data_IF_626888670278
#
_entry.id   IF_626888670278
#
_cell.length_a   1.000
_cell.length_b   1.000
_cell.length_c   1.000
_cell.angle_alpha   90.00
_cell.angle_beta   90.00
_cell.angle_gamma   90.00
#
_symmetry.space_group_name_H-M   'P 1'
#
loop_
_entity.id
_entity.type
_entity.pdbx_description
1 polymer ?
#
# COMPACT_ATOMS: atom_id res chain seq x y z
N UNK A 1 -12.50 -0.28 -28.40
CA UNK A 1 -13.04 -0.75 -27.21
C UNK A 1 -12.73 -0.08 -25.82
N UNK A 2 -13.48 0.90 -25.06
CA UNK A 2 -12.52 1.34 -23.99
C UNK A 2 -12.89 0.02 -22.93
N UNK A 3 -11.25 -0.86 -22.29
CA UNK A 3 -10.89 -1.64 -21.62
C UNK A 3 -11.55 -0.66 -20.38
N UNK A 4 -12.71 -1.53 -19.23
CA UNK A 4 -12.31 -1.47 -17.98
C UNK A 4 -12.14 -2.24 -16.90
N UNK A 5 -11.43 -1.63 -16.03
CA UNK A 5 -10.75 -2.13 -14.88
C UNK A 5 -11.18 -2.02 -13.63
N UNK A 6 -11.44 -2.76 -12.97
CA UNK A 6 -12.16 -2.80 -11.46
C UNK A 6 -11.17 -3.63 -10.45
N UNK A 7 -10.60 -2.29 -9.23
CA UNK A 7 -9.37 -3.08 -8.47
C UNK A 7 -10.03 -2.75 -6.85
N UNK A 8 -9.84 -4.13 -5.88
CA UNK A 8 -10.46 -4.14 -4.89
C UNK A 8 -9.51 -4.60 -3.86
N UNK A 9 -8.63 -3.60 -3.24
CA UNK A 9 -7.74 -4.32 -2.23
C UNK A 9 -8.37 -4.73 -1.07
N UNK A 10 -7.18 -5.16 -0.03
CA UNK A 10 -8.32 -5.32 1.01
C UNK A 10 -8.33 -4.35 1.89
N UNK A 11 -8.35 -3.88 3.11
CA UNK A 11 -8.54 -2.29 3.89
C UNK A 11 -7.66 -1.93 4.36
N UNK A 12 -6.90 -2.63 4.24
CA UNK A 12 -5.06 -1.98 5.01
C UNK A 12 -4.90 -1.34 4.27
N UNK A 13 -4.03 -0.23 4.53
CA UNK A 13 -3.36 0.63 3.50
C UNK A 13 -2.31 0.23 2.59
N UNK A 14 -1.67 -0.60 3.48
CA UNK A 14 -0.47 -1.39 2.68
C UNK A 14 -0.76 -2.12 1.21
N UNK A 15 -1.71 -2.78 1.56
CA UNK A 15 -2.50 -3.46 0.44
C UNK A 15 -2.80 -2.87 -0.41
N UNK A 16 -3.64 -1.18 -0.41
CA UNK A 16 -4.27 -1.04 -0.88
C UNK A 16 -3.17 0.02 -1.77
N UNK A 17 -1.95 0.51 -1.11
CA UNK A 17 -0.96 1.11 -1.86
C UNK A 17 -0.30 -0.05 -2.90
N UNK A 18 0.01 -1.18 -2.66
CA UNK A 18 0.59 -2.04 -3.24
C UNK A 18 -0.47 -2.23 -4.58
N UNK A 19 -1.36 -2.19 -4.67
CA UNK A 19 -2.72 -2.38 -5.40
C UNK A 19 -2.69 -1.33 -6.27
N UNK A 20 -2.35 -0.36 -6.16
CA UNK A 20 -2.14 1.11 -6.66
C UNK A 20 -0.87 0.92 -7.93
N UNK A 21 -0.06 -0.34 -7.54
CA UNK A 21 0.95 -0.30 -9.28
C UNK A 21 0.15 -0.99 -10.04
N UNK A 22 -0.76 -1.89 -9.76
CA UNK A 22 -1.49 -2.48 -10.84
C UNK A 22 -2.32 -1.23 -11.49
N UNK A 23 -3.58 -0.60 -10.77
CA UNK A 23 -3.95 0.48 -11.05
C UNK A 23 -3.02 1.58 -12.06
N UNK A 24 -2.15 1.71 -11.58
CA UNK A 24 -1.37 2.89 -12.19
C UNK A 24 -0.49 2.11 -13.99
N UNK A 25 0.13 0.41 -13.48
CA UNK A 25 0.04 0.09 -14.72
C UNK A 25 -0.89 -0.18 -15.49
N UNK A 26 -2.12 -0.61 -15.00
CA UNK A 26 -3.18 -0.59 -16.37
C UNK A 26 -3.49 0.82 -16.75
N UNK A 27 -3.70 1.75 -16.08
CA UNK A 27 -3.76 2.99 -16.74
C UNK A 27 -2.46 3.54 -17.80
N UNK A 28 -1.67 3.58 -17.82
CA UNK A 28 -0.57 3.48 -18.99
C UNK A 28 -0.84 2.54 -19.65
N UNK A 29 -1.43 1.75 -19.83
CA UNK A 29 -1.73 0.88 -21.10
C UNK A 29 -3.24 1.07 -21.75
N UNK A 30 -3.84 2.36 -20.80
CA UNK A 30 -4.81 2.90 -21.82
C UNK A 30 -6.53 2.07 -21.13
N UNK A 31 -6.25 1.09 -19.76
CA UNK A 31 -7.61 0.61 -19.59
C UNK A 31 -8.06 1.67 -18.71
N UNK A 32 -9.42 1.77 -18.32
CA UNK A 32 -9.94 2.73 -17.65
C UNK A 32 -10.55 2.15 -15.83
N UNK A 33 -9.50 2.34 -15.08
CA UNK A 33 -9.82 1.72 -14.03
C UNK A 33 -10.33 2.49 -12.66
N UNK A 34 -11.12 1.60 -12.11
CA UNK A 34 -11.34 2.24 -10.87
C UNK A 34 -10.73 1.79 -9.63
N UNK A 35 -10.69 2.32 -8.82
CA UNK A 35 -9.95 1.46 -7.04
C UNK A 35 -10.96 1.61 -6.65
N UNK A 36 -11.43 0.58 -5.27
CA UNK A 36 -12.18 0.95 -4.46
C UNK A 36 -11.64 0.44 -2.93
N UNK A 37 -11.48 1.51 -2.35
CA UNK A 37 -10.68 1.70 -1.07
C UNK A 37 -10.74 3.61 -0.20
N UNK A 38 -11.52 2.93 1.13
CA UNK A 38 -11.93 3.94 2.23
C UNK A 38 -10.64 4.59 2.24
N UNK A 39 -9.84 4.45 2.89
CA UNK A 39 -8.92 4.81 2.97
C UNK A 39 -8.15 5.65 1.82
N UNK A 40 -7.65 5.00 0.95
CA UNK A 40 -7.14 5.68 0.01
C UNK A 40 -7.82 6.69 -0.35
N UNK A 41 -9.00 6.96 -0.86
CA UNK A 41 -10.03 7.85 -1.14
C UNK A 41 -9.57 9.19 -0.36
N UNK A 42 -9.42 9.27 1.08
CA UNK A 42 -8.94 10.26 1.80
C UNK A 42 -7.65 11.05 1.28
N UNK A 43 -6.94 9.93 0.71
CA UNK A 43 -5.86 10.57 -0.09
C UNK A 43 -5.66 10.68 -1.57
N UNK A 44 -6.78 10.94 -2.18
CA UNK A 44 -6.97 10.91 -3.33
C UNK A 44 -5.75 11.91 -4.07
N UNK A 45 -6.14 12.85 -3.71
CA UNK A 45 -5.00 14.01 -4.19
C UNK A 45 -4.12 13.84 -4.44
N UNK A 46 -3.42 12.79 -4.13
CA UNK A 46 -1.91 12.23 -4.01
C UNK A 46 -1.91 11.74 -5.09
N UNK A 47 -3.06 10.56 -5.43
CA UNK A 47 -2.68 10.23 -6.47
C UNK A 47 -3.90 10.73 -8.09
N UNK A 48 -3.41 11.96 -8.78
CA UNK A 48 -3.86 12.25 -9.67
C UNK A 48 -4.39 11.91 -10.60
N UNK A 49 -3.78 11.13 -11.07
CA UNK A 49 -4.19 10.11 -12.27
C UNK A 49 -4.77 9.07 -11.91
N UNK A 50 -5.58 8.76 -11.07
CA UNK A 50 -6.79 7.53 -10.20
C UNK A 50 -7.71 7.56 -10.15
N UNK A 51 -8.17 7.09 -10.22
CA UNK A 51 -9.71 7.28 -9.63
C UNK A 51 -10.07 6.03 -8.80
N UNK A 52 -10.11 6.74 -7.68
CA UNK A 52 -10.34 6.16 -6.37
C UNK A 52 -11.81 6.68 -5.40
N UNK A 53 -12.35 5.09 -5.28
CA UNK A 53 -14.07 5.45 -4.62
C UNK A 53 -14.08 4.82 -3.87
N UNK A 54 -15.03 5.41 -2.58
CA UNK A 54 -15.17 4.58 -1.43
C UNK A 54 -16.32 2.94 -1.88
N UNK A 55 -15.68 2.29 -0.67
CA UNK A 55 -16.11 1.11 -0.93
C UNK A 55 -17.68 0.84 -0.78
N UNK A 56 -18.58 1.01 -2.13
CA UNK A 56 -19.92 1.30 -2.12
C UNK A 56 -20.10 0.82 -4.10
N UNK A 57 -21.19 -0.05 -3.47
CA UNK A 57 -21.79 -0.39 -5.17
C UNK A 57 -20.88 -1.13 -6.08
N UNK A 58 -20.11 -2.40 -5.32
CA UNK A 58 -19.38 -3.16 -6.08
C UNK A 58 -19.70 -3.91 -7.10
N UNK A 59 -20.73 -4.90 -6.63
CA UNK A 59 -21.67 -5.77 -7.42
C UNK A 59 -21.38 -4.89 -9.09
N UNK A 60 -22.55 -3.76 -8.71
CA UNK A 60 -22.13 -3.07 -9.80
C UNK A 60 -21.44 -2.62 -11.02
N UNK A 61 -20.01 -2.12 -9.96
CA UNK A 61 -18.97 -1.69 -11.01
C UNK A 61 -17.77 -2.59 -11.84
N UNK A 62 -18.18 -3.92 -10.78
CA UNK A 62 -17.58 -5.14 -11.29
C UNK A 62 -18.49 -5.77 -12.45
N UNK A 63 -19.55 -5.47 -12.22
CA UNK A 63 -20.78 -6.26 -13.60
C UNK A 63 -20.65 -5.17 -14.81
N UNK A 64 -20.13 -4.30 -14.58
CA UNK A 64 -19.79 -3.57 -15.71
C UNK A 64 -18.27 -3.42 -16.37
N UNK A 65 -17.01 -4.35 -15.24
CA UNK A 65 -16.01 -4.64 -15.73
C UNK A 65 -15.84 -5.53 -16.88
N UNK A 66 -14.53 -5.42 -17.78
CA UNK A 66 -13.85 -6.60 -18.18
C UNK A 66 -12.64 -6.73 -17.70
N UNK A 67 -12.40 -6.50 -16.64
CA UNK A 67 -11.18 -7.21 -15.35
C UNK A 67 -11.61 -6.76 -14.52
N UNK A 68 -11.72 -7.42 -13.25
CA UNK A 68 -11.59 -7.53 -11.65
C UNK A 68 -10.63 -7.59 -11.24
N UNK A 69 -9.63 -7.17 -10.51
CA UNK A 69 -8.18 -7.64 -9.35
C UNK A 69 -8.89 -7.52 -8.40
N UNK A 70 -8.73 -8.20 -7.34
CA UNK A 70 -8.67 -8.33 -6.27
C UNK A 70 -7.41 -9.08 -5.02
N UNK A 71 -7.36 -8.74 -3.95
CA UNK A 71 -6.70 -9.60 -3.37
C UNK A 71 -7.84 -10.27 -2.03
N UNK A 72 -7.04 -11.40 -1.62
CA UNK A 72 -8.00 -12.60 -0.83
C UNK A 72 -8.50 -12.29 0.28
N UNK A 73 -8.37 -11.19 1.45
CA UNK A 73 -8.94 -10.70 2.28
C UNK A 73 -9.76 -9.85 2.39
N UNK A 74 -10.25 -9.04 0.60
CA UNK A 74 -11.51 -8.16 0.58
C UNK A 74 -12.39 -8.77 0.95
N UNK A 75 -13.16 -7.76 0.76
CA UNK A 75 -14.90 -7.64 1.05
C UNK A 75 -15.28 -9.05 0.74
N UNK A 76 -15.91 -10.14 1.17
CA UNK A 76 -16.63 -11.00 0.76
C UNK A 76 -18.00 -10.73 -0.26
N UNK A 77 -17.31 -10.35 -1.74
CA UNK A 77 -18.91 -10.02 -2.44
C UNK A 77 -18.29 -10.82 -3.42
N UNK A 78 -17.28 -11.57 -3.62
CA UNK A 78 -17.53 -12.78 -4.73
C UNK A 78 -16.94 -14.46 -4.38
N UNK A 79 -18.15 -14.83 -3.46
CA UNK A 79 -18.46 -16.05 -3.23
C UNK A 79 -19.33 -16.05 -4.04
N UNK A 80 -19.92 -15.53 -4.73
CA UNK A 80 -21.08 -15.25 -5.61
C UNK A 80 -20.70 -15.07 -7.32
N UNK A 81 -20.84 -16.18 -7.85
CA UNK A 81 -20.19 -16.43 -9.43
C UNK A 81 -20.35 -14.73 -10.20
N UNK A 82 -19.08 -13.92 -10.48
CA UNK A 82 -18.92 -13.15 -11.15
C UNK A 82 -19.06 -13.25 -12.78
N UNK A 83 -19.98 -12.23 -13.47
CA UNK A 83 -20.50 -12.55 -14.71
C UNK A 83 -19.56 -13.06 -15.45
N UNK A 84 -20.19 -14.46 -16.75
CA UNK A 84 -18.79 -14.81 -17.50
C UNK A 84 -18.12 -13.88 -18.44
N UNK A 85 -18.26 -13.14 -18.60
CA UNK A 85 -17.79 -11.49 -19.35
C UNK A 85 -16.44 -11.03 -18.55
N UNK A 86 -16.67 -11.35 -16.98
CA UNK A 86 -15.28 -10.70 -16.34
C UNK A 86 -14.29 -11.48 -16.22
N UNK A 87 -12.96 -10.96 -16.66
CA UNK A 87 -11.99 -11.53 -16.37
C UNK A 87 -11.49 -11.67 -14.99
N UNK A 88 -11.55 -12.75 -13.56
CA UNK A 88 -11.43 -12.32 -12.26
C UNK A 88 -10.30 -12.38 -11.69
N UNK A 89 -9.23 -12.08 -11.16
CA UNK A 89 -8.24 -12.64 -10.64
C UNK A 89 -7.95 -12.25 -9.25
N UNK A 90 -7.12 -12.89 -8.48
CA UNK A 90 -7.41 -12.89 -6.64
C UNK A 90 -5.58 -13.14 -6.94
N UNK A 91 -5.12 -11.98 -5.61
CA UNK A 91 -3.72 -11.94 -5.41
C UNK A 91 -3.96 -12.99 -4.10
N UNK A 92 -3.15 -13.74 -3.93
CA UNK A 92 -2.99 -14.41 -2.72
C UNK A 92 -1.75 -14.30 -1.88
N UNK A 93 -1.36 -13.85 -0.67
CA UNK A 93 -0.58 -13.65 0.13
C UNK A 93 0.42 -14.96 0.48
N UNK A 94 -0.47 -16.24 0.62
CA UNK A 94 0.16 -17.30 0.72
C UNK A 94 -0.41 -18.35 -0.49
N UNK A 95 0.54 -19.76 -0.47
CA UNK A 95 -0.05 -21.29 -0.35
C UNK A 95 -1.32 -21.27 0.33
N UNK A 96 -1.01 -20.92 1.78
CA UNK A 96 -2.05 -21.63 2.63
C UNK A 96 -3.26 -20.97 2.66
N UNK A 97 -3.78 -19.98 1.83
CA UNK A 97 -4.75 -18.74 1.60
C UNK A 97 -5.40 -19.27 0.36
N UNK A 98 -5.00 -19.86 -0.33
CA UNK A 98 -5.75 -19.96 -1.83
C UNK A 98 -6.66 -21.31 -1.45
N UNK A 99 -7.46 -21.04 -2.87
CA UNK A 99 -8.40 -21.99 -2.92
C UNK A 99 -7.77 -23.60 -3.38
N UNK A 100 -8.40 -24.86 -3.06
CA UNK A 100 -7.90 -25.81 -3.23
C UNK A 100 -7.64 -26.23 -5.17
N UNK A 101 -8.16 -25.64 -5.95
CA UNK A 101 -8.28 -25.23 -7.55
C UNK A 101 -7.97 -23.39 -7.42
N UNK A 102 -7.23 -22.76 -8.09
CA UNK A 102 -7.29 -21.59 -8.70
C UNK A 102 -7.58 -21.32 -10.15
N UNK A 103 -8.32 -20.04 -10.00
CA UNK A 103 -8.32 -19.57 -11.48
C UNK A 103 -7.44 -19.66 -12.46
N UNK A 104 -7.78 -19.80 -13.98
CA UNK A 104 -6.52 -19.21 -14.43
C UNK A 104 -5.87 -18.18 -14.73
N UNK A 105 -6.04 -17.31 -13.70
CA UNK A 105 -5.57 -15.55 -13.43
C UNK A 105 -4.87 -15.41 -12.58
N UNK A 106 -5.02 -16.30 -11.65
CA UNK A 106 -4.81 -16.09 -10.10
C UNK A 106 -3.31 -15.94 -9.81
N UNK A 107 -3.00 -15.18 -8.89
CA UNK A 107 -1.60 -14.79 -8.57
C UNK A 107 -1.35 -15.59 -6.87
N UNK A 108 -0.07 -16.25 -7.04
CA UNK A 108 0.44 -16.52 -5.33
C UNK A 108 1.54 -15.88 -5.41
N UNK A 109 1.41 -15.01 -4.90
CA UNK A 109 2.52 -13.88 -3.89
C UNK A 109 4.13 -15.14 -3.84
N UNK A 110 4.69 -14.64 -3.92
CA UNK A 110 6.52 -15.03 -3.69
C UNK A 110 6.73 -14.45 -2.29
N UNK A 111 7.59 -15.52 -1.15
CA UNK A 111 7.52 -14.85 0.43
C UNK A 111 8.64 -14.60 0.06
N UNK A 112 9.92 -14.06 -0.66
CA UNK A 112 10.85 -13.50 -0.83
C UNK A 112 11.12 -12.46 -1.53
N UNK A 113 9.64 -11.85 -1.76
CA UNK A 113 9.52 -10.99 -2.65
C UNK A 113 9.10 -9.90 -1.36
N UNK A 114 8.49 -8.62 -1.71
CA UNK A 114 7.26 -7.59 -1.39
C UNK A 114 6.56 -7.37 -2.19
N UNK A 115 5.23 -7.04 -1.47
CA UNK A 115 3.98 -7.24 -1.90
C UNK A 115 4.04 -5.53 -2.71
N UNK A 116 4.45 -4.72 -3.38
CA UNK A 116 4.72 -4.02 -4.35
C UNK A 116 5.30 -4.81 -5.56
N UNK A 117 6.20 -5.61 -5.34
CA UNK A 117 7.38 -6.19 -6.43
C UNK A 117 6.64 -7.54 -6.85
N UNK A 118 5.75 -7.59 -6.29
CA UNK A 118 4.90 -9.39 -6.39
C UNK A 118 3.30 -8.77 -7.50
N UNK A 119 3.03 -7.75 -6.64
CA UNK A 119 1.58 -6.94 -7.63
C UNK A 119 2.35 -6.27 -9.10
N UNK A 120 3.67 -6.06 -8.90
CA UNK A 120 4.33 -5.33 -10.51
C UNK A 120 4.65 -6.97 -10.88
N UNK A 121 4.76 -7.53 -10.83
CA UNK A 121 5.22 -8.85 -11.41
C UNK A 121 3.70 -10.17 -11.57
N UNK A 122 3.17 -10.05 -10.63
CA UNK A 122 1.56 -10.10 -11.14
C UNK A 122 0.60 -9.76 -12.36
N UNK A 123 0.99 -8.17 -12.40
CA UNK A 123 0.16 -7.36 -13.34
C UNK A 123 0.65 -7.58 -14.45
N UNK A 124 1.99 -7.55 -14.53
CA UNK A 124 2.84 -7.68 -15.92
C UNK A 124 2.67 -9.47 -16.50
N UNK A 125 2.72 -10.36 -15.82
CA UNK A 125 2.19 -11.77 -16.40
C UNK A 125 1.24 -11.65 -16.86
N UNK A 126 -0.17 -10.99 -15.85
CA UNK A 126 -1.75 -10.99 -16.53
C UNK A 126 -1.90 -10.60 -18.14
N UNK A 127 -0.64 -9.59 -18.96
CA UNK A 127 -0.93 -9.11 -20.29
C UNK A 127 0.71 -9.52 -20.95
N UNK A 128 0.99 -10.81 -20.44
CA UNK A 128 2.22 -11.00 -20.82
C UNK A 128 3.61 -10.20 -21.06
N UNK A 129 3.42 -9.27 -20.29
CA UNK A 129 4.66 -8.03 -20.52
C UNK A 129 5.40 -8.68 -18.97
N UNK A 130 6.80 -9.00 -19.88
CA UNK A 130 8.20 -8.60 -19.00
C UNK A 130 8.66 -7.09 -18.26
N UNK A 131 8.01 -5.85 -18.39
CA UNK A 131 8.29 -5.11 -17.98
C UNK A 131 7.77 -5.02 -16.23
N UNK A 132 8.27 -4.66 -15.26
CA UNK A 132 7.97 -4.45 -13.88
C UNK A 132 8.39 -3.21 -13.74
N UNK A 133 7.32 -2.57 -12.58
CA UNK A 133 7.65 -1.25 -12.19
C UNK A 133 6.87 -1.44 -10.94
N UNK A 134 7.44 -0.60 -9.72
CA UNK A 134 6.85 -0.65 -8.39
C UNK A 134 5.90 0.87 -8.81
N UNK A 135 6.19 1.61 -9.40
CA UNK A 135 5.41 3.17 -9.18
C UNK A 135 3.23 3.15 -9.38
N UNK A 136 3.48 3.33 -8.37
CA UNK A 136 1.86 3.50 -8.36
C UNK A 136 1.09 4.22 -8.25
N UNK A 137 1.70 5.56 -9.15
CA UNK A 137 1.45 6.54 -9.68
C UNK A 137 1.18 8.00 -8.40
N UNK A 138 1.85 7.43 -7.16
CA UNK A 138 1.36 8.51 -6.16
C UNK A 138 2.16 9.88 -6.98
N UNK A 139 1.62 11.19 -6.82
CA UNK A 139 2.46 12.37 -6.89
C UNK A 139 1.75 13.48 -6.17
N UNK A 140 3.01 13.77 -5.08
CA UNK A 140 2.70 14.58 -4.18
C UNK A 140 2.29 16.11 -4.70
N UNK A 141 0.87 16.82 -4.12
CA UNK A 141 0.15 17.75 -4.81
C UNK A 141 1.30 18.78 -4.40
N UNK A 142 2.19 18.80 -3.23
CA UNK A 142 3.19 20.14 -3.18
C UNK A 142 4.18 19.58 -3.16
N UNK A 143 4.99 19.70 -4.20
CA UNK A 143 6.53 18.89 -3.81
C UNK A 143 7.24 20.21 -3.27
N UNK A 144 6.93 21.21 -2.79
CA UNK A 144 7.95 22.22 -2.06
C UNK A 144 8.04 22.03 -0.56
N UNK A 145 7.04 21.06 -0.12
CA UNK A 145 7.17 20.81 1.11
C UNK A 145 7.67 19.59 2.19
N UNK A 146 8.59 18.96 0.61
CA UNK A 146 9.18 17.92 0.74
C UNK A 146 9.97 17.64 2.00
N UNK A 147 9.59 16.88 3.17
CA UNK A 147 11.00 16.88 4.04
C UNK A 147 11.67 18.74 4.62
N UNK A 148 10.98 19.78 4.65
CA UNK A 148 11.16 21.30 4.65
C UNK A 148 11.09 20.94 6.27
N UNK A 149 11.05 19.90 7.48
CA UNK A 149 11.13 20.24 8.82
C UNK A 149 12.18 19.30 8.90
N UNK A 150 13.60 19.66 9.10
CA UNK A 150 14.50 18.97 9.43
C UNK A 150 15.01 18.26 10.25
N UNK A 151 14.22 19.26 11.55
CA UNK A 151 13.91 18.25 12.53
C UNK A 151 12.63 17.44 12.97
N UNK A 152 12.09 17.40 12.48
CA UNK A 152 10.84 16.49 12.62
C UNK A 152 10.72 15.13 12.27
N UNK A 153 10.34 14.47 12.82
CA UNK A 153 10.39 13.15 13.04
C UNK A 153 8.91 12.45 13.33
N UNK A 154 8.24 11.88 11.93
CA UNK A 154 7.46 11.00 11.90
C UNK A 154 7.35 10.24 12.35
N UNK A 155 6.29 10.01 13.57
CA UNK A 155 6.39 8.25 14.45
C UNK A 155 4.89 7.56 14.22
N UNK A 156 4.95 6.46 14.26
CA UNK A 156 3.49 5.48 13.82
C UNK A 156 3.04 5.47 15.31
N UNK A 157 1.65 6.26 15.51
CA UNK A 157 0.92 5.82 16.65
C UNK A 157 0.89 4.89 17.38
N UNK A 158 0.79 3.24 16.76
CA UNK A 158 1.89 2.03 17.14
C UNK A 158 2.74 2.09 18.26
N UNK A 159 3.44 3.21 18.05
CA UNK A 159 4.29 3.34 19.16
C UNK A 159 4.43 3.70 20.24
N UNK A 160 2.70 4.60 20.54
CA UNK A 160 2.60 4.65 21.73
C UNK A 160 2.96 4.36 23.05
N UNK A 161 2.92 2.52 23.13
CA UNK A 161 3.08 2.26 24.49
C UNK A 161 4.92 2.14 24.55
N UNK A 162 5.60 3.20 23.37
CA UNK A 162 6.76 3.00 24.09
C UNK A 162 7.12 5.05 23.95
N UNK A 163 5.92 5.49 23.87
CA UNK A 163 5.83 7.30 23.99
C UNK A 163 7.15 7.56 24.42
N UNK A 164 7.66 7.21 25.98
CA UNK A 164 8.52 7.96 26.78
C UNK A 164 9.72 7.85 26.03
N UNK A 165 10.31 6.71 25.57
CA UNK A 165 11.73 6.57 25.43
C UNK A 165 11.78 6.58 23.95
N UNK A 166 10.54 6.57 23.34
CA UNK A 166 10.66 7.42 21.86
C UNK A 166 11.08 8.91 21.64
N UNK A 167 9.94 9.69 22.99
CA UNK A 167 10.49 11.35 22.72
C UNK A 167 12.13 11.11 24.09
N UNK A 168 12.16 10.43 24.63
CA UNK A 168 13.52 10.79 25.17
C UNK A 168 14.56 10.56 24.22
N UNK A 169 14.63 9.47 23.27
CA UNK A 169 15.85 9.32 22.17
C UNK A 169 15.46 10.09 20.98
N UNK A 170 14.22 10.97 20.94
CA UNK A 170 14.10 12.67 19.92
C UNK A 170 14.97 13.35 20.56
N UNK A 171 14.84 13.97 21.98
CA UNK A 171 15.08 14.75 22.74
C UNK A 171 16.71 14.75 22.98
N UNK A 172 17.50 13.89 23.28
CA UNK A 172 18.67 13.65 22.95
C UNK A 172 19.19 13.83 21.76
N UNK A 173 18.64 13.67 20.66
CA UNK A 173 18.96 13.76 19.34
C UNK A 173 18.52 14.83 18.60
N UNK A 174 18.12 16.45 19.54
CA UNK A 174 17.56 17.12 19.09
C UNK A 174 15.76 17.27 17.81
N UNK A 175 15.53 16.25 17.80
CA UNK A 175 14.51 16.03 17.45
C UNK A 175 13.18 16.32 17.75
N UNK A 176 12.04 17.17 16.94
CA UNK A 176 10.92 17.04 17.23
C UNK A 176 9.95 16.15 16.51
N UNK A 177 9.24 15.36 17.75
CA UNK A 177 8.66 13.75 17.32
C UNK A 177 7.17 14.58 17.29
N UNK A 178 6.73 13.93 16.16
CA UNK A 178 5.24 13.71 15.80
C UNK A 178 4.64 12.73 15.99
N UNK A 179 3.48 12.40 16.52
CA UNK A 179 2.95 10.74 16.15
C UNK A 179 1.82 11.39 15.14
N UNK A 180 1.83 10.15 14.65
CA UNK A 180 0.67 10.17 12.91
C UNK A 180 -0.15 9.19 12.99
N UNK A 181 -1.43 9.76 12.88
CA UNK A 181 -2.98 8.23 13.27
C UNK A 181 -3.35 8.35 11.34
N UNK A 182 -3.41 6.77 11.47
CA UNK A 182 -3.86 6.11 10.29
C UNK A 182 -5.77 6.50 9.98
N UNK A 183 -6.16 7.22 11.08
CA UNK A 183 -7.47 7.44 11.15
C UNK A 183 -7.79 8.72 10.56
N UNK A 184 -6.54 9.43 10.35
CA UNK A 184 -6.43 10.67 10.20
C UNK A 184 -5.40 11.02 9.03
N UNK A 185 -5.60 10.21 7.72
CA UNK A 185 -4.95 9.95 6.75
C UNK A 185 -4.25 11.00 6.11
N UNK A 186 -5.10 12.10 6.06
CA UNK A 186 -5.32 13.13 5.35
C UNK A 186 -4.04 14.27 6.15
N UNK A 187 -4.42 14.46 7.17
CA UNK A 187 -3.82 15.24 8.44
C UNK A 187 -2.18 14.18 8.24
N UNK A 188 -1.77 13.07 8.64
CA UNK A 188 -0.61 12.18 8.78
C UNK A 188 -0.02 12.39 7.41
N UNK A 189 -0.42 12.07 6.61
CA UNK A 189 0.50 12.16 4.90
C UNK A 189 0.94 13.41 5.05
N UNK A 190 0.56 14.57 5.24
CA UNK A 190 1.15 15.86 4.97
C UNK A 190 2.39 16.08 5.55
N UNK A 191 1.91 15.95 7.11
CA UNK A 191 3.00 15.75 8.32
C UNK A 191 4.07 14.93 8.06
N UNK A 192 3.99 13.73 7.31
CA UNK A 192 4.94 12.58 6.87
C UNK A 192 5.41 13.15 6.11
N UNK A 193 5.12 13.82 4.92
CA UNK A 193 5.89 14.61 3.60
C UNK A 193 6.71 15.37 4.30
N UNK A 194 6.41 16.76 5.33
CA UNK A 194 7.17 17.55 5.69
C UNK A 194 8.03 17.39 6.77
N UNK A 195 8.18 15.62 7.29
CA UNK A 195 8.71 15.48 7.99
C UNK A 195 10.20 14.83 7.67
N UNK A 196 11.64 14.99 8.06
CA UNK A 196 12.54 15.00 8.00
C UNK A 196 12.80 12.93 7.50
N UNK A 197 12.32 12.08 8.68
CA UNK A 197 11.91 10.45 8.44
C UNK A 197 10.91 10.12 9.53
N UNK A 198 10.70 9.23 9.03
CA UNK A 198 10.06 8.36 9.30
C UNK A 198 10.30 7.13 10.44
N UNK A 199 9.94 7.07 11.58
CA UNK A 199 9.80 5.76 12.88
C UNK A 199 8.89 4.73 12.60
N UNK A 200 8.59 3.78 12.90
CA UNK A 200 7.22 3.16 13.25
C UNK A 200 7.02 1.61 12.96
N UNK A 201 6.23 0.19 13.17
CA UNK A 201 6.08 -0.73 12.95
C UNK A 201 5.88 -0.99 10.88
N UNK A 202 6.36 -2.40 10.65
CA UNK A 202 5.93 -2.50 9.72
C UNK A 202 4.43 -2.73 9.18
N UNK A 203 3.49 -1.46 8.56
CA UNK A 203 2.34 -1.19 8.68
C UNK A 203 2.17 -0.22 7.70
N UNK A 204 0.61 -0.01 7.59
CA UNK A 204 -0.02 1.26 6.50
C UNK A 204 0.64 2.24 6.26
N UNK A 205 1.42 3.23 7.47
CA UNK A 205 2.07 4.79 7.61
C UNK A 205 3.59 4.21 7.02
N UNK A 206 4.09 3.08 7.09
CA UNK A 206 5.32 2.86 7.13
C UNK A 206 5.68 2.39 5.65
N UNK A 207 4.45 1.78 4.71
CA UNK A 207 4.36 1.53 3.50
C UNK A 207 4.27 2.62 2.87
N UNK A 208 3.39 4.26 3.28
CA UNK A 208 3.37 4.90 2.40
C UNK A 208 4.42 6.00 2.92
N UNK A 209 5.43 6.03 3.92
CA UNK A 209 6.51 7.02 3.95
C UNK A 209 7.64 6.50 3.33
N UNK A 210 7.89 5.03 2.80
CA UNK A 210 8.63 4.48 1.64
C UNK A 210 7.99 5.14 0.45
N UNK A 211 7.22 4.49 -0.10
CA UNK A 211 6.46 5.08 -1.07
C UNK A 211 6.69 6.97 -1.68
N UNK A 212 6.97 7.67 -0.76
CA UNK A 212 7.07 8.97 -0.70
C UNK A 212 8.61 8.87 -0.40
N UNK A 213 9.55 7.61 -0.85
CA UNK A 213 10.70 7.94 -0.70
C UNK A 213 11.42 9.34 0.58
N UNK A 214 10.58 9.06 1.72
CA UNK A 214 11.01 8.82 3.01
C UNK A 214 11.80 8.51 3.70
N UNK A 215 12.85 8.64 4.60
CA UNK A 215 13.63 7.70 5.16
C UNK A 215 13.03 7.13 5.93
N UNK A 216 13.28 5.82 6.35
CA UNK A 216 11.70 5.23 7.26
C UNK A 216 13.08 3.80 7.85
N UNK A 217 12.93 4.41 9.33
CA UNK A 217 13.27 3.29 10.28
C UNK A 217 12.28 2.17 10.80
N UNK A 218 12.16 0.86 10.33
CA UNK A 218 11.23 0.17 10.55
C UNK A 218 11.63 -0.35 12.22
N UNK A 219 10.49 -0.23 13.57
CA UNK A 219 10.79 -1.03 14.45
C UNK A 219 10.31 -2.40 14.56
N UNK A 220 11.08 -3.17 14.85
CA UNK A 220 10.75 -4.30 15.07
C UNK A 220 10.80 -4.85 16.10
N UNK A 221 10.24 -5.87 16.79
CA UNK A 221 10.47 -7.18 18.14
C UNK A 221 11.24 -8.25 17.47
N UNK A 222 11.91 -9.05 18.31
CA UNK A 222 13.00 -10.12 18.08
C UNK A 222 12.79 -11.08 16.66
N UNK A 223 11.59 -11.03 15.85
CA UNK A 223 10.94 -11.89 15.13
C UNK A 223 11.50 -11.02 13.73
N UNK A 224 11.93 -11.92 13.06
CA UNK A 224 12.51 -11.29 11.52
C UNK A 224 10.60 -11.07 10.62
N UNK A 225 10.93 -10.13 10.10
CA UNK A 225 10.11 -9.82 9.66
C UNK A 225 10.35 -10.20 7.69
N UNK A 226 9.11 -10.94 7.84
CA UNK A 226 9.27 -11.36 5.97
C UNK A 226 9.09 -10.33 5.07
N UNK A 227 9.92 -10.88 3.80
CA UNK A 227 9.98 -9.45 2.63
C UNK A 227 8.62 -9.16 2.38
N UNK A 228 7.23 -10.17 2.36
CA UNK A 228 6.49 -9.58 2.16
C UNK A 228 5.45 -8.58 2.79
N UNK A 229 5.78 -8.70 4.16
CA UNK A 229 5.39 -7.43 4.70
C UNK A 229 6.34 -5.92 5.29
N UNK A 230 7.49 -5.70 4.32
CA UNK A 230 8.60 -4.73 4.27
C UNK A 230 8.21 -3.40 2.99
N UNK A 231 8.06 -2.82 3.95
CA UNK A 231 7.74 -1.33 2.35
C UNK A 231 8.73 -1.73 1.44
N UNK A 232 8.56 -1.34 0.07
CA UNK A 232 9.29 -1.48 -1.05
C UNK A 232 9.86 -1.05 -1.99
N UNK A 233 8.99 0.60 -1.73
CA UNK A 233 9.14 1.28 -3.13
C UNK A 233 10.54 1.73 -2.67
N UNK A 234 11.28 2.44 -1.76
CA UNK A 234 12.80 2.61 -1.91
C UNK A 234 13.45 2.07 -0.66
N UNK A 235 14.56 2.49 -0.48
CA UNK A 235 15.39 2.06 0.58
C UNK A 235 15.31 2.35 2.22
N UNK A 236 15.07 1.43 3.03
CA UNK A 236 14.74 1.72 4.47
C UNK A 236 15.82 0.91 5.17
N UNK A 237 16.01 1.48 6.53
CA UNK A 237 16.65 1.20 7.69
C UNK A 237 16.06 0.10 8.72
N UNK A 238 16.98 -1.01 8.58
CA UNK A 238 16.16 -2.31 9.62
C UNK A 238 16.67 -1.65 10.76
N UNK A 239 16.30 -1.32 12.25
CA UNK A 239 16.58 -0.82 13.12
C UNK A 239 16.45 -1.62 14.20
N UNK A 240 16.65 -2.53 14.90
CA UNK A 240 16.35 -3.71 15.91
C UNK A 240 16.24 -2.50 17.05
N UNK A 241 15.08 -2.24 17.35
CA UNK A 241 15.39 -2.14 18.75
C UNK A 241 14.79 -2.89 19.88
N UNK A 242 15.85 -2.99 20.57
CA UNK A 242 15.94 -3.78 22.03
C UNK A 242 14.89 -2.89 22.84
N UNK A 243 13.48 -2.78 22.37
CA UNK A 243 12.59 -2.64 23.66
C UNK A 243 12.92 -3.21 25.15
N UNK A 244 13.38 -2.43 25.78
CA UNK A 244 13.53 -3.11 26.71
C UNK A 244 12.42 -3.58 27.65
N UNK A 245 12.26 -4.41 28.08
CA UNK A 245 11.38 -5.71 28.77
C UNK A 245 11.78 -5.63 29.90
#
# INVERSE_FOLDING_TARGET
>A
MHKRAVIIPDPSLENGLAMMVAAHWLRQIHIDVTVFHDKLFTIGCWFPFQRIVPVRNLADAVGKSDLCISTHTSPPLYTAHPPASVIFTTFYRSKKEKPKKLAPYDKIFSQKLTQAENVSIAIASLFGSFETSKNNGIDPPFPSFYRIRKDRVAIDRALLPYRDEVMQLCNMNHFEPVFLDENDLTGSIQLLYESMFFVGLPGGLCHLAANLSIPTTIVRTKKKIPPLDLPAWHSYTLSEVYILS
#
